data_IF_295013047968
#
_entry.id   IF_295013047968
#
_cell.length_a   1.000
_cell.length_b   1.000
_cell.length_c   1.000
_cell.angle_alpha   90.00
_cell.angle_beta   90.00
_cell.angle_gamma   90.00
#
_symmetry.space_group_name_H-M   'P 1'
#
loop_
_entity.id
_entity.type
_entity.pdbx_description
1 polymer ?
#
# COMPACT_ATOMS: atom_id res chain seq x y z
N UNK A 1 9.26 30.84 -28.14
CA UNK A 1 10.27 29.85 -27.42
C UNK A 1 10.12 28.56 -27.47
N UNK A 2 10.09 27.56 -28.27
CA UNK A 2 9.50 26.45 -28.79
C UNK A 2 9.99 25.18 -28.18
N UNK A 3 10.43 25.37 -26.99
CA UNK A 3 11.06 23.87 -26.42
C UNK A 3 11.15 23.98 -24.88
N UNK A 4 9.61 23.38 -24.58
CA UNK A 4 9.22 23.21 -23.15
C UNK A 4 8.60 21.97 -22.92
N UNK A 5 9.70 21.14 -23.22
CA UNK A 5 9.11 19.71 -22.77
C UNK A 5 8.53 19.51 -21.34
N UNK A 6 7.67 18.67 -21.61
CA UNK A 6 6.61 18.34 -20.58
C UNK A 6 7.55 17.00 -19.62
N UNK A 7 8.04 17.49 -18.39
CA UNK A 7 9.47 16.66 -17.80
C UNK A 7 8.00 15.89 -17.06
N UNK A 8 6.96 16.01 -16.53
CA UNK A 8 5.92 15.14 -15.68
C UNK A 8 5.43 14.18 -16.49
N UNK A 9 5.23 13.74 -17.64
CA UNK A 9 4.42 13.36 -18.52
C UNK A 9 5.25 12.90 -19.96
N UNK A 10 6.37 12.63 -19.44
CA UNK A 10 7.47 12.50 -20.71
C UNK A 10 6.79 11.44 -21.36
N UNK A 11 6.61 10.98 -22.27
CA UNK A 11 6.35 9.24 -23.01
C UNK A 11 7.22 8.84 -23.60
N UNK A 12 7.51 7.57 -24.05
CA UNK A 12 8.80 6.46 -24.74
C UNK A 12 8.30 7.66 -26.14
N UNK A 13 9.46 7.44 -26.90
CA UNK A 13 10.02 7.53 -28.35
C UNK A 13 8.76 6.78 -28.91
N UNK A 14 7.11 5.70 -28.18
CA UNK A 14 6.53 5.08 -29.29
C UNK A 14 5.43 5.98 -28.60
N UNK A 15 5.27 6.69 -27.99
CA UNK A 15 4.04 7.46 -27.28
C UNK A 15 2.94 7.28 -26.78
N UNK A 16 3.02 5.83 -26.53
CA UNK A 16 2.09 4.89 -25.98
C UNK A 16 1.77 4.34 -24.44
N UNK A 17 3.41 4.60 -24.34
CA UNK A 17 3.83 4.25 -23.21
C UNK A 17 4.60 4.90 -22.18
N UNK A 18 4.73 5.31 -20.71
CA UNK A 18 5.57 5.36 -19.75
C UNK A 18 6.75 5.03 -19.90
N UNK A 19 7.97 5.68 -20.39
CA UNK A 19 9.07 5.53 -19.88
C UNK A 19 9.62 4.10 -18.99
N UNK A 20 10.02 3.27 -18.75
CA UNK A 20 10.79 2.30 -18.05
C UNK A 20 12.19 2.19 -17.94
N UNK A 21 13.01 2.30 -18.97
CA UNK A 21 13.85 2.08 -19.15
C UNK A 21 15.30 2.77 -19.59
N UNK A 22 16.42 2.63 -19.36
CA UNK A 22 17.56 3.31 -19.62
C UNK A 22 18.93 2.81 -19.43
N UNK A 23 20.10 3.37 -20.43
CA UNK A 23 21.36 2.75 -19.60
C UNK A 23 21.81 2.88 -18.30
N UNK A 24 22.42 2.04 -18.05
CA UNK A 24 22.85 2.18 -16.37
C UNK A 24 22.99 3.47 -15.86
N UNK A 25 22.20 3.93 -14.57
CA UNK A 25 22.69 5.17 -13.88
C UNK A 25 21.72 5.86 -14.82
N UNK A 26 20.75 6.20 -15.85
CA UNK A 26 20.23 6.94 -16.10
C UNK A 26 18.84 7.45 -16.09
N UNK A 27 18.37 8.07 -16.19
CA UNK A 27 17.01 8.35 -16.49
C UNK A 27 15.90 7.69 -17.36
N UNK A 28 14.41 7.17 -16.73
CA UNK A 28 13.91 6.20 -17.74
C UNK A 28 13.92 7.11 -19.26
N UNK A 29 14.14 6.47 -19.83
CA UNK A 29 13.69 6.71 -21.72
C UNK A 29 12.90 6.02 -22.54
N UNK A 30 12.99 4.92 -22.06
CA UNK A 30 12.33 4.04 -23.13
C UNK A 30 11.12 3.14 -22.24
N UNK A 31 10.07 2.72 -23.18
CA UNK A 31 9.46 1.46 -22.51
C UNK A 31 10.09 0.16 -23.04
N UNK A 32 9.35 -1.34 -22.08
CA UNK A 32 10.24 -2.51 -22.33
C UNK A 32 10.23 -2.91 -23.64
N UNK A 33 8.94 -2.35 -24.75
CA UNK A 33 9.35 -2.84 -26.07
C UNK A 33 10.19 -2.19 -27.10
N UNK A 34 10.37 -0.63 -26.52
CA UNK A 34 11.54 0.18 -26.98
C UNK A 34 12.89 0.25 -26.34
N UNK A 35 12.68 -0.60 -25.45
CA UNK A 35 14.34 -0.90 -25.05
C UNK A 35 15.60 -1.27 -25.84
N UNK A 36 16.65 -1.30 -25.99
CA UNK A 36 17.79 -2.06 -26.50
C UNK A 36 18.25 -2.72 -25.50
N UNK A 37 19.32 -3.78 -25.73
CA UNK A 37 20.05 -4.88 -25.46
C UNK A 37 20.22 -4.46 -23.44
N UNK A 38 21.02 -3.65 -23.86
CA UNK A 38 21.64 -3.02 -22.73
C UNK A 38 21.33 -2.10 -21.66
N UNK A 39 19.63 -1.85 -22.05
CA UNK A 39 18.97 -0.89 -20.85
C UNK A 39 18.18 -1.74 -19.82
N UNK A 40 18.51 -1.02 -18.60
CA UNK A 40 17.75 -1.58 -17.51
C UNK A 40 16.52 -0.91 -17.19
N UNK A 41 15.48 -1.82 -16.37
CA UNK A 41 14.07 -1.19 -15.61
C UNK A 41 14.89 -0.55 -14.39
N UNK A 42 14.71 0.78 -14.91
CA UNK A 42 14.63 1.52 -13.64
C UNK A 42 13.98 2.47 -12.99
N UNK A 43 12.27 1.56 -13.34
CA UNK A 43 11.23 1.37 -12.22
C UNK A 43 11.15 0.45 -11.35
N UNK A 44 11.54 -0.46 -12.00
CA UNK A 44 11.80 -1.71 -11.27
C UNK A 44 13.39 -2.17 -10.84
N UNK A 45 13.86 -0.90 -10.42
CA UNK A 45 15.84 -1.33 -10.50
C UNK A 45 15.86 -2.61 -9.36
N UNK A 46 16.41 -3.42 -9.73
CA UNK A 46 17.20 -4.04 -8.85
C UNK A 46 18.68 -3.92 -8.88
N UNK A 47 19.08 -4.45 -7.65
CA UNK A 47 20.12 -4.87 -7.25
C UNK A 47 21.21 -5.91 -8.75
N UNK A 48 22.43 -5.82 -8.99
CA UNK A 48 23.10 -6.88 -10.07
C UNK A 48 22.74 -8.54 -9.03
N UNK A 49 22.28 -8.64 -8.01
CA UNK A 49 22.09 -9.67 -6.98
C UNK A 49 20.56 -10.02 -6.85
N UNK A 50 19.48 -9.33 -8.13
CA UNK A 50 18.06 -9.26 -7.71
C UNK A 50 17.59 -8.92 -6.35
N UNK A 51 18.38 -8.64 -5.61
CA UNK A 51 17.60 -7.42 -4.19
C UNK A 51 17.30 -6.53 -4.20
N UNK A 52 16.32 -5.79 -3.62
CA UNK A 52 16.14 -4.41 -3.83
C UNK A 52 17.20 -3.60 -3.32
N UNK A 53 17.61 -2.32 -4.55
CA UNK A 53 18.82 -1.54 -4.08
C UNK A 53 18.49 -0.63 -3.06
N UNK A 54 19.79 -0.53 -2.13
CA UNK A 54 19.63 0.73 -1.38
C UNK A 54 20.52 1.41 -1.18
N UNK A 55 21.55 1.39 -1.68
CA UNK A 55 23.29 1.70 -1.66
C UNK A 55 23.33 3.02 -3.19
N UNK A 56 23.70 3.78 -2.91
CA UNK A 56 24.71 4.35 -4.29
C UNK A 56 25.01 5.52 -3.89
N UNK A 57 25.44 6.66 -4.67
CA UNK A 57 26.13 8.25 -4.79
C UNK A 57 25.30 8.87 -3.81
N UNK A 58 26.16 9.04 -2.87
CA UNK A 58 25.87 10.52 -2.07
C UNK A 58 24.27 11.40 -2.73
N UNK A 59 22.99 12.05 -2.42
CA UNK A 59 22.21 12.72 -3.57
C UNK A 59 21.55 11.78 -4.57
N UNK A 60 21.88 10.15 -5.17
CA UNK A 60 21.49 9.84 -6.22
C UNK A 60 20.90 9.01 -5.43
N UNK A 61 19.99 8.02 -6.85
CA UNK A 61 19.21 7.06 -6.44
C UNK A 61 19.92 5.70 -6.00
N UNK A 62 19.00 5.10 -5.51
CA UNK A 62 20.01 3.62 -4.83
C UNK A 62 20.07 2.68 -6.32
N UNK A 63 21.12 2.14 -6.39
CA UNK A 63 22.10 1.10 -7.70
C UNK A 63 22.19 0.14 -7.19
N UNK A 64 22.61 -0.49 -5.57
CA UNK A 64 22.88 -1.54 -5.44
C UNK A 64 22.28 -2.02 -4.24
N UNK A 65 22.41 -3.33 -3.30
CA UNK A 65 22.07 -3.87 -2.25
C UNK A 65 23.37 -3.71 -1.32
N UNK A 66 23.17 -3.93 0.31
CA UNK A 66 24.53 -3.87 0.75
C UNK A 66 25.21 -4.28 0.70
N UNK A 67 25.28 -5.83 -0.09
CA UNK A 67 26.09 -6.53 -0.02
C UNK A 67 26.92 -6.85 -1.66
N UNK A 68 26.60 -5.90 -2.02
CA UNK A 68 26.89 -5.18 -4.00
C UNK A 68 27.23 -4.15 -4.34
N UNK A 69 27.55 -2.92 -2.82
CA UNK A 69 28.07 -1.64 -2.90
C UNK A 69 29.32 -1.88 -2.89
N UNK A 70 29.61 -0.57 -3.54
CA UNK A 70 31.12 -0.14 -3.53
C UNK A 70 31.71 0.89 -2.11
N UNK A 71 33.08 0.56 -2.30
CA UNK A 71 33.06 1.45 -0.78
C UNK A 71 33.01 3.02 -0.65
N UNK A 72 32.80 3.60 -2.13
CA UNK A 72 31.78 5.21 -1.56
C UNK A 72 30.86 5.17 -1.81
N UNK A 73 29.73 4.23 -1.85
CA UNK A 73 28.70 3.52 -1.96
C UNK A 73 27.62 4.32 -0.43
N UNK A 74 27.12 4.85 -0.12
CA UNK A 74 26.05 5.17 0.98
C UNK A 74 24.79 4.49 0.73
N UNK A 75 24.39 4.71 2.05
CA UNK A 75 22.82 4.05 1.82
C UNK A 75 21.69 5.33 1.68
N UNK A 76 21.29 5.47 0.12
CA UNK A 76 20.46 6.89 -0.08
C UNK A 76 19.05 6.53 0.18
N UNK A 77 18.63 5.06 0.13
CA UNK A 77 17.35 5.09 0.88
C UNK A 77 16.99 5.60 2.11
N UNK A 78 18.00 4.94 3.24
CA UNK A 78 17.59 5.57 4.28
C UNK A 78 18.43 6.71 4.78
N UNK A 79 18.10 8.03 4.01
CA UNK A 79 18.47 9.29 4.02
C UNK A 79 19.17 9.19 5.49
N UNK A 80 20.72 9.23 5.95
CA UNK A 80 21.40 9.54 7.55
C UNK A 80 20.85 11.08 7.56
N UNK A 81 20.74 11.30 8.88
CA UNK A 81 21.40 12.73 9.29
C UNK A 81 22.63 12.82 8.94
N UNK A 82 22.78 14.58 9.09
CA UNK A 82 24.41 15.11 8.85
C UNK A 82 25.33 14.39 10.21
N UNK A 83 24.90 13.63 10.97
CA UNK A 83 25.81 13.19 12.21
C UNK A 83 25.68 11.97 11.79
N UNK A 84 25.79 11.38 10.61
CA UNK A 84 25.92 9.94 10.08
C UNK A 84 25.49 8.79 11.07
N UNK A 85 25.01 9.23 12.01
CA UNK A 85 24.55 8.39 13.71
C UNK A 85 23.39 7.53 13.36
N UNK A 86 22.38 8.20 13.22
CA UNK A 86 20.98 8.08 12.82
C UNK A 86 20.24 8.70 11.99
N UNK A 87 18.84 7.92 11.69
CA UNK A 87 17.70 7.99 10.86
C UNK A 87 17.53 9.84 11.14
N UNK A 88 16.63 10.39 10.52
CA UNK A 88 15.94 12.10 10.55
C UNK A 88 14.71 11.86 11.20
N UNK A 89 14.54 12.31 12.58
CA UNK A 89 12.83 11.95 13.15
C UNK A 89 12.34 13.80 13.35
N UNK A 90 13.14 14.94 13.39
CA UNK A 90 13.13 15.72 14.00
C UNK A 90 13.52 16.72 12.64
N UNK A 91 12.63 17.45 12.44
CA UNK A 91 12.13 18.84 11.22
C UNK A 91 11.44 19.89 11.71
N UNK A 92 10.96 20.90 10.55
CA UNK A 92 10.02 22.06 11.10
C UNK A 92 8.67 21.61 11.04
N UNK A 93 7.69 22.09 12.09
CA UNK A 93 6.41 21.30 12.57
C UNK A 93 5.59 21.45 10.98
N UNK A 94 4.68 19.78 10.92
CA UNK A 94 4.35 19.77 9.32
C UNK A 94 5.29 19.08 8.24
N UNK A 95 6.82 19.36 8.37
CA UNK A 95 7.38 19.13 7.35
C UNK A 95 8.21 17.58 7.52
N UNK A 96 8.81 17.50 6.58
CA UNK A 96 10.07 16.45 6.90
C UNK A 96 10.97 16.31 7.78
N UNK A 97 11.07 15.24 7.94
CA UNK A 97 12.32 14.54 8.87
C UNK A 97 13.74 15.42 8.12
N UNK A 98 14.67 16.02 8.97
CA UNK A 98 15.99 16.64 7.85
C UNK A 98 17.17 16.27 9.14
N UNK A 99 16.94 15.72 10.58
CA UNK A 99 17.89 15.52 11.22
C UNK A 99 17.16 14.60 12.25
N UNK A 100 18.55 14.33 13.19
CA UNK A 100 18.01 13.28 14.55
C UNK A 100 17.92 14.46 15.55
N UNK A 101 17.41 13.66 16.60
CA UNK A 101 17.02 14.73 17.94
C UNK A 101 18.05 15.30 18.86
N UNK A 102 19.20 14.41 18.37
CA UNK A 102 20.44 15.25 19.15
C UNK A 102 21.65 16.27 18.22
N UNK A 103 20.51 16.22 16.80
CA UNK A 103 21.26 17.31 15.68
C UNK A 103 20.29 18.60 15.18
N UNK A 104 19.12 18.47 16.00
CA UNK A 104 17.69 19.11 16.16
C UNK A 104 18.25 20.70 16.34
N UNK A 105 18.09 21.55 15.38
CA UNK A 105 17.91 23.13 15.78
C UNK A 105 17.17 23.69 16.80
N UNK A 106 17.16 24.44 17.22
CA UNK A 106 16.24 24.89 18.43
C UNK A 106 14.78 25.65 17.46
N UNK A 107 13.65 25.07 17.82
CA UNK A 107 12.24 25.11 16.71
C UNK A 107 11.98 23.57 16.12
N UNK A 108 13.01 22.78 15.94
CA UNK A 108 12.89 21.52 15.42
C UNK A 108 11.93 20.80 16.41
N UNK A 109 11.01 19.93 15.59
CA UNK A 109 10.15 19.03 16.38
C UNK A 109 10.30 17.47 15.85
N UNK A 110 10.22 16.42 16.49
CA UNK A 110 9.77 15.06 15.97
C UNK A 110 8.71 15.17 15.20
N UNK A 111 9.09 15.14 14.22
CA UNK A 111 8.20 15.01 12.86
C UNK A 111 8.03 13.97 12.16
N UNK A 112 8.14 12.70 12.70
CA UNK A 112 8.13 10.89 12.76
C UNK A 112 7.68 10.78 13.73
N UNK A 113 7.19 11.34 14.86
CA UNK A 113 6.34 10.86 15.48
C UNK A 113 5.84 12.40 16.39
N UNK A 114 5.22 13.22 15.47
CA UNK A 114 4.69 14.45 15.38
C UNK A 114 3.42 14.34 16.77
N UNK A 115 3.84 15.12 17.59
CA UNK A 115 2.95 15.34 18.92
C UNK A 115 2.57 17.24 18.74
N UNK A 116 0.95 17.09 19.23
CA UNK A 116 0.73 18.22 19.43
C UNK A 116 1.97 19.20 20.33
N UNK A 117 2.22 20.86 20.60
CA UNK A 117 2.83 21.35 21.88
C UNK A 117 2.29 20.76 23.16
N UNK A 118 0.86 20.31 23.39
CA UNK A 118 0.76 19.97 24.80
C UNK A 118 0.82 18.63 24.63
N UNK A 119 1.73 17.45 24.39
CA UNK A 119 1.53 16.39 24.31
C UNK A 119 0.58 15.57 23.24
N UNK A 120 -0.30 15.77 23.37
CA UNK A 120 -1.64 15.46 23.02
C UNK A 120 -1.64 15.02 21.10
N UNK A 121 -1.86 13.84 20.77
CA UNK A 121 -2.29 13.13 19.42
C UNK A 121 -2.72 14.68 18.56
N UNK A 122 -2.15 15.38 17.44
CA UNK A 122 -2.71 16.10 16.83
C UNK A 122 -3.70 15.83 15.69
N UNK A 123 -4.70 16.15 15.73
CA UNK A 123 -5.61 16.33 14.65
C UNK A 123 -5.93 17.39 13.50
N UNK A 124 -5.88 18.77 14.20
CA UNK A 124 -5.82 19.84 13.28
C UNK A 124 -4.70 20.25 12.49
N UNK A 125 -5.39 20.66 11.56
CA UNK A 125 -3.95 21.17 10.98
C UNK A 125 -4.49 22.16 9.53
N UNK A 126 -3.33 22.92 8.68
CA UNK A 126 -4.22 23.58 7.78
C UNK A 126 -4.65 22.26 6.40
N UNK A 127 -5.70 22.99 5.89
CA UNK A 127 -6.33 22.36 5.02
C UNK A 127 -5.38 21.66 3.67
N UNK A 128 -5.77 20.65 3.65
CA UNK A 128 -4.84 19.23 2.84
C UNK A 128 -3.21 19.29 3.25
N UNK A 129 -3.20 19.76 4.30
CA UNK A 129 -1.79 19.22 5.60
C UNK A 129 -2.31 18.06 6.31
N UNK A 130 -0.55 18.09 7.05
CA UNK A 130 -0.45 16.90 8.40
C UNK A 130 -1.36 17.62 9.04
N UNK A 131 -2.28 16.68 9.71
CA UNK A 131 -2.08 17.04 11.29
C UNK A 131 -1.16 17.76 12.75
N UNK A 132 -1.18 19.11 12.73
CA UNK A 132 0.16 19.57 13.80
C UNK A 132 -0.38 19.74 15.03
N UNK A 133 -1.61 20.02 15.34
CA UNK A 133 -1.88 20.92 16.42
C UNK A 133 -3.31 19.77 17.12
N UNK A 134 -3.57 19.77 18.20
CA UNK A 134 -4.94 19.05 18.85
C UNK A 134 -6.07 20.22 18.97
N UNK A 135 -7.22 19.62 19.23
CA UNK A 135 -8.53 20.46 19.59
C UNK A 135 -8.22 21.99 20.23
N UNK A 136 -7.41 21.46 21.47
CA UNK A 136 -7.46 22.58 22.61
C UNK A 136 -6.05 23.65 22.23
N UNK A 137 -5.24 23.21 20.82
CA UNK A 137 -3.84 24.07 20.63
C UNK A 137 -4.09 24.43 18.98
N UNK A 138 -5.19 24.41 18.32
CA UNK A 138 -5.74 24.71 17.47
C UNK A 138 -5.21 26.09 16.91
N UNK A 139 -5.18 26.97 15.75
CA UNK A 139 -5.28 28.10 15.86
C UNK A 139 -6.16 28.51 14.86
N UNK A 140 -7.02 29.16 14.69
CA UNK A 140 -8.36 29.66 14.17
C UNK A 140 -8.96 29.10 12.60
N UNK A 141 -7.41 29.02 12.09
CA UNK A 141 -7.30 28.57 10.34
C UNK A 141 -6.99 27.47 10.53
N UNK A 142 -7.09 26.46 11.18
CA UNK A 142 -6.88 24.91 11.56
C UNK A 142 -8.03 23.97 11.37
N UNK A 143 -8.23 23.36 10.43
CA UNK A 143 -9.14 22.30 10.28
C UNK A 143 -8.97 21.09 10.76
N UNK A 144 -9.59 20.24 11.67
CA UNK A 144 -9.47 18.90 11.52
C UNK A 144 -9.36 17.80 9.98
N UNK A 145 -7.99 17.70 10.16
CA UNK A 145 -7.59 17.24 8.91
C UNK A 145 -7.79 15.34 8.91
N UNK A 146 -8.09 14.97 9.94
CA UNK A 146 -8.31 13.37 10.11
C UNK A 146 -9.46 13.38 10.24
N UNK A 147 -10.70 13.83 10.84
CA UNK A 147 -11.67 13.60 10.86
C UNK A 147 -12.29 14.85 10.09
N UNK A 148 -12.07 15.29 8.83
CA UNK A 148 -12.49 16.14 7.92
C UNK A 148 -13.93 16.24 7.87
N UNK A 149 -14.59 17.52 8.56
CA UNK A 149 -15.86 17.90 8.55
C UNK A 149 -15.73 18.71 7.51
N UNK A 150 -16.51 19.53 6.90
CA UNK A 150 -17.09 20.73 6.08
C UNK A 150 -16.98 21.85 7.01
N UNK A 151 -16.63 23.07 7.03
CA UNK A 151 -17.09 23.77 7.60
C UNK A 151 -18.69 24.52 7.79
N UNK A 152 -19.53 23.52 7.27
CA UNK A 152 -20.61 23.90 8.12
C UNK A 152 -21.10 22.65 9.39
N UNK A 153 -19.85 21.76 9.27
CA UNK A 153 -20.49 20.88 10.27
C UNK A 153 -20.74 19.72 9.59
N UNK A 154 -21.16 19.60 8.27
CA UNK A 154 -21.80 18.48 7.51
C UNK A 154 -20.60 17.46 6.83
N UNK A 155 -20.82 16.33 6.37
CA UNK A 155 -19.67 15.05 6.41
C UNK A 155 -19.41 15.67 4.91
N UNK A 156 -17.54 15.52 5.20
CA UNK A 156 -17.15 16.04 3.61
C UNK A 156 -17.18 14.84 2.47
N UNK A 157 -17.50 15.18 1.38
CA UNK A 157 -17.46 14.70 0.32
C UNK A 157 -16.50 14.95 -0.93
N UNK A 158 -16.30 16.79 -1.17
CA UNK A 158 -15.36 17.01 -2.23
C UNK A 158 -14.08 17.21 -1.39
N UNK A 159 -13.42 17.36 -2.67
CA UNK A 159 -11.91 17.77 -2.37
C UNK A 159 -11.38 17.73 -3.85
N UNK A 160 -9.97 18.33 -3.93
CA UNK A 160 -9.41 18.30 -5.27
C UNK A 160 -8.96 17.31 -5.71
N UNK A 161 -9.19 16.90 -6.93
CA UNK A 161 -8.53 15.22 -7.94
C UNK A 161 -7.36 15.03 -6.86
N UNK A 162 -7.17 13.70 -6.39
CA UNK A 162 -6.30 13.10 -5.48
C UNK A 162 -5.85 13.10 -4.45
N UNK A 163 -6.94 14.15 -3.90
CA UNK A 163 -6.78 15.05 -2.16
C UNK A 163 -8.02 14.46 -1.85
N UNK A 164 -7.92 14.61 -0.02
CA UNK A 164 -8.82 13.91 0.82
C UNK A 164 -9.92 15.17 0.66
N UNK A 165 -11.55 14.31 0.90
CA UNK A 165 -13.15 15.39 0.62
C UNK A 165 -12.30 16.37 2.11
N UNK A 166 -12.78 17.29 1.61
CA UNK A 166 -12.76 18.27 3.13
C UNK A 166 -13.85 19.66 2.96
N UNK A 167 -14.57 19.18 2.14
CA UNK A 167 -16.06 20.24 1.53
C UNK A 167 -17.56 19.17 1.71
N UNK A 168 -18.42 19.88 1.95
CA UNK A 168 -19.79 18.95 1.34
C UNK A 168 -20.39 19.54 -0.01
N UNK A 169 -21.19 19.28 -0.72
CA UNK A 169 -22.19 19.54 -1.82
C UNK A 169 -22.31 20.93 -1.88
N UNK A 170 -22.35 21.77 -0.73
CA UNK A 170 -22.52 22.77 -0.24
C UNK A 170 -21.93 23.42 -0.49
N UNK A 171 -20.55 23.56 -0.04
CA UNK A 171 -19.83 24.63 0.33
C UNK A 171 -17.98 24.00 -0.39
N UNK A 172 -18.36 23.27 -1.54
CA UNK A 172 -17.32 23.13 -2.69
C UNK A 172 -16.89 23.89 -3.24
N UNK A 173 -15.69 24.54 -3.86
CA UNK A 173 -15.51 24.95 -4.77
C UNK A 173 -15.16 24.56 -5.72
N UNK A 174 -15.79 25.59 -7.00
CA UNK A 174 -16.02 24.90 -8.54
C UNK A 174 -14.79 23.97 -8.95
N UNK A 175 -13.86 23.58 -8.40
CA UNK A 175 -12.60 22.76 -8.91
C UNK A 175 -12.82 21.33 -8.15
N UNK A 176 -13.40 21.58 -7.36
CA UNK A 176 -13.51 20.46 -6.01
C UNK A 176 -14.39 19.59 -6.63
N UNK A 177 -14.22 18.40 -6.82
CA UNK A 177 -14.68 16.86 -7.57
C UNK A 177 -15.47 16.13 -6.33
N UNK A 178 -16.11 15.18 -6.36
CA UNK A 178 -16.87 13.99 -5.14
C UNK A 178 -15.35 13.40 -5.12
N UNK A 179 -14.82 13.43 -4.14
CA UNK A 179 -13.79 12.51 -3.85
C UNK A 179 -13.89 10.84 -3.06
N UNK A 180 -15.00 11.20 -2.35
CA UNK A 180 -15.31 9.84 -1.60
C UNK A 180 -16.64 8.91 -2.24
N UNK A 181 -17.38 9.06 -3.21
CA UNK A 181 -18.04 8.85 -4.41
C UNK A 181 -17.62 9.22 -5.64
N UNK A 182 -16.60 9.07 -5.88
CA UNK A 182 -15.84 9.41 -7.47
C UNK A 182 -16.78 8.37 -8.03
N UNK A 183 -17.55 9.83 -8.89
CA UNK A 183 -18.43 9.00 -10.19
C UNK A 183 -16.90 9.14 -11.55
N UNK A 184 -17.90 8.31 -12.46
CA UNK A 184 -17.14 8.19 -13.86
C UNK A 184 -16.44 9.44 -14.03
N UNK A 185 -15.51 9.67 -14.88
CA UNK A 185 -15.28 10.77 -15.66
C UNK A 185 -16.39 11.27 -16.60
N UNK A 186 -17.76 10.99 -16.74
CA UNK A 186 -19.30 11.33 -17.79
C UNK A 186 -19.82 11.78 -16.45
N UNK A 187 -19.97 11.79 -15.05
CA UNK A 187 -20.37 12.32 -13.96
C UNK A 187 -21.73 11.75 -13.85
N UNK A 188 -22.25 11.16 -15.11
CA UNK A 188 -23.37 10.28 -14.91
C UNK A 188 -23.65 8.83 -13.55
N UNK A 189 -22.45 7.86 -13.67
CA UNK A 189 -22.49 6.98 -12.91
C UNK A 189 -21.80 6.47 -12.15
N UNK A 190 -20.89 5.82 -11.10
CA UNK A 190 -20.56 5.43 -10.19
C UNK A 190 -19.41 4.21 -11.42
N UNK A 191 -18.20 4.25 -11.06
CA UNK A 191 -17.40 3.54 -11.61
C UNK A 191 -17.52 2.13 -11.01
N UNK A 192 -18.00 1.12 -12.08
CA UNK A 192 -18.24 -0.44 -12.02
C UNK A 192 -17.06 -1.15 -12.75
N UNK A 193 -16.45 -0.33 -14.12
CA UNK A 193 -15.14 -0.91 -14.97
C UNK A 193 -14.18 -0.25 -14.67
N UNK A 194 -12.89 -1.27 -14.99
CA UNK A 194 -11.28 -1.24 -14.81
C UNK A 194 -10.72 -1.85 -15.48
N UNK A 195 -9.52 -2.32 -15.38
CA UNK A 195 -8.77 -3.58 -15.46
C UNK A 195 -8.74 -4.72 -14.99
N UNK A 196 -8.62 -5.99 -15.69
CA UNK A 196 -8.53 -6.93 -14.41
C UNK A 196 -7.96 -7.13 -13.31
N UNK A 197 -8.62 -7.21 -12.46
CA UNK A 197 -7.72 -6.80 -10.95
C UNK A 197 -7.52 -5.77 -10.47
N UNK A 198 -7.63 -4.69 -11.13
CA UNK A 198 -7.61 -3.95 -10.61
C UNK A 198 -8.82 -2.94 -10.15
N UNK A 199 -9.05 -1.52 -9.70
CA UNK A 199 -10.27 -0.71 -9.15
C UNK A 199 -11.03 -0.60 -10.25
N UNK A 200 -12.56 -0.34 -9.69
CA UNK A 200 -13.12 0.45 -10.65
C UNK A 200 -12.77 1.87 -11.16
N UNK A 201 -12.61 2.35 -12.28
CA UNK A 201 -12.25 3.71 -12.74
C UNK A 201 -13.30 4.70 -13.12
N UNK A 202 -14.11 3.65 -13.99
CA UNK A 202 -15.09 4.36 -15.10
C UNK A 202 -15.96 3.49 -15.00
N UNK A 203 -18.14 3.81 -15.75
CA UNK A 203 -18.82 3.31 -15.82
C UNK A 203 -18.65 1.98 -16.78
N UNK A 204 -19.69 1.60 -17.24
CA UNK A 204 -19.79 0.43 -18.57
C UNK A 204 -19.69 1.34 -19.31
N UNK A 205 -20.03 2.79 -19.79
CA UNK A 205 -20.42 3.42 -20.98
C UNK A 205 -19.09 4.20 -21.19
N UNK A 206 -18.17 4.10 -20.46
CA UNK A 206 -17.25 4.99 -20.71
C UNK A 206 -15.77 4.45 -20.25
N UNK A 207 -15.77 2.67 -20.24
CA UNK A 207 -14.91 1.58 -20.36
C UNK A 207 -14.25 1.69 -21.51
N UNK A 208 -12.77 1.17 -21.52
CA UNK A 208 -11.93 1.23 -22.71
C UNK A 208 -12.19 -0.11 -22.92
N UNK A 209 -11.74 -0.64 -24.53
CA UNK A 209 -12.29 -2.07 -24.31
C UNK A 209 -11.67 -3.23 -23.75
N UNK A 210 -10.55 -2.59 -23.32
CA UNK A 210 -9.93 -3.96 -22.04
C UNK A 210 -10.20 -3.91 -20.62
N UNK A 211 -11.22 -3.11 -20.63
CA UNK A 211 -11.79 -2.92 -19.37
C UNK A 211 -12.93 -3.40 -18.52
N UNK A 212 -13.06 -4.50 -18.01
CA UNK A 212 -13.82 -5.49 -17.56
C UNK A 212 -14.89 -4.51 -16.35
N UNK A 213 -15.87 -5.34 -16.17
CA UNK A 213 -16.50 -5.18 -14.65
C UNK A 213 -15.87 -5.59 -13.99
N UNK A 214 -15.10 -4.76 -12.51
CA UNK A 214 -14.53 -5.40 -11.66
C UNK A 214 -15.50 -5.25 -10.38
N UNK A 215 -15.98 -4.39 -9.98
CA UNK A 215 -17.42 -4.54 -9.19
C UNK A 215 -18.35 -6.14 -9.03
N UNK A 216 -18.53 -6.41 -10.39
CA UNK A 216 -19.34 -7.31 -10.33
C UNK A 216 -18.72 -8.31 -11.84
N UNK A 217 -17.47 -8.92 -11.25
CA UNK A 217 -16.29 -9.56 -12.36
C UNK A 217 -17.35 -11.03 -12.74
N UNK A 218 -17.36 -10.92 -13.85
CA UNK A 218 -18.09 -12.08 -14.54
C UNK A 218 -16.55 -12.36 -15.24
N UNK A 219 -16.93 -14.33 -15.49
CA UNK A 219 -16.57 -14.79 -16.59
C UNK A 219 -16.41 -14.16 -17.94
N UNK A 220 -15.35 -14.53 -18.96
CA UNK A 220 -15.34 -14.17 -20.41
C UNK A 220 -16.61 -14.66 -20.87
N UNK A 221 -17.28 -15.95 -20.25
CA UNK A 221 -18.80 -16.41 -21.15
C UNK A 221 -19.86 -15.81 -20.89
N UNK A 222 -19.60 -14.77 -19.83
CA UNK A 222 -21.06 -14.42 -19.10
C UNK A 222 -21.88 -14.58 -17.78
N UNK A 223 -21.55 -16.34 -18.10
CA UNK A 223 -22.44 -16.85 -17.47
C UNK A 223 -22.16 -17.80 -15.91
N UNK A 224 -21.01 -17.30 -15.27
CA UNK A 224 -20.51 -17.49 -13.89
C UNK A 224 -19.48 -16.42 -13.44
N UNK A 225 -19.44 -16.34 -11.95
CA UNK A 225 -18.43 -16.04 -11.42
C UNK A 225 -16.86 -16.66 -11.74
N UNK A 226 -16.44 -16.26 -11.94
CA UNK A 226 -14.49 -15.99 -11.82
C UNK A 226 -14.25 -17.58 -11.32
N UNK A 227 -13.44 -18.30 -11.04
CA UNK A 227 -13.29 -19.06 -10.09
C UNK A 227 -11.62 -19.56 -10.83
N UNK A 228 -11.20 -19.70 -11.62
CA UNK A 228 -9.55 -20.05 -12.17
C UNK A 228 -9.34 -18.83 -12.42
N UNK A 229 -7.66 -18.55 -12.08
CA UNK A 229 -6.65 -17.91 -12.84
C UNK A 229 -5.19 -18.15 -12.59
N UNK A 230 -4.49 -17.83 -13.14
CA UNK A 230 -2.99 -17.50 -13.15
C UNK A 230 -2.39 -17.96 -11.40
N UNK A 231 -1.40 -18.77 -11.27
CA UNK A 231 -1.05 -18.87 -9.65
C UNK A 231 -0.36 -17.36 -9.21
N UNK A 232 -0.72 -17.05 -8.03
CA UNK A 232 -0.79 -15.94 -7.53
C UNK A 232 -1.26 -14.37 -8.15
N UNK A 233 -2.45 -14.93 -9.39
CA UNK A 233 -3.20 -13.53 -10.13
C UNK A 233 -4.57 -13.89 -9.63
N UNK A 234 -5.04 -13.04 -10.04
CA UNK A 234 -6.99 -13.25 -9.52
C UNK A 234 -7.82 -14.49 -10.72
N UNK A 235 -9.14 -14.69 -10.05
CA UNK A 235 -9.55 -14.91 -10.88
C UNK A 235 -10.03 -14.49 -12.21
N UNK A 236 -9.84 -15.00 -13.12
CA UNK A 236 -10.58 -14.39 -14.29
C UNK A 236 -11.52 -15.21 -15.25
N UNK A 237 -11.89 -16.27 -15.02
CA UNK A 237 -12.59 -17.03 -15.65
C UNK A 237 -13.33 -18.21 -14.65
N UNK A 238 -13.96 -18.72 -15.19
CA UNK A 238 -14.74 -19.97 -14.59
C UNK A 238 -14.14 -21.35 -15.41
N UNK A 239 -14.42 -22.26 -14.91
CA UNK A 239 -13.78 -23.73 -15.06
C UNK A 239 -14.33 -24.04 -16.78
N UNK A 240 -15.11 -23.65 -17.22
CA UNK A 240 -15.56 -24.05 -18.58
C UNK A 240 -14.62 -23.25 -19.88
N UNK A 241 -14.45 -22.11 -18.69
CA UNK A 241 -13.07 -20.83 -19.71
C UNK A 241 -11.87 -21.02 -19.73
N UNK A 242 -11.51 -21.51 -18.28
CA UNK A 242 -9.94 -22.17 -18.27
C UNK A 242 -9.38 -22.30 -19.35
N UNK A 243 -8.00 -21.59 -19.14
CA UNK A 243 -6.79 -22.09 -19.99
C UNK A 243 -6.18 -23.24 -19.45
N UNK A 244 -5.31 -24.19 -19.96
CA UNK A 244 -4.83 -25.31 -19.01
C UNK A 244 -3.80 -24.98 -18.33
N UNK A 245 -3.14 -24.04 -18.13
CA UNK A 245 -2.34 -23.49 -17.29
C UNK A 245 -3.05 -22.61 -15.95
N UNK A 246 -4.36 -22.25 -15.73
CA UNK A 246 -5.34 -21.83 -14.84
C UNK A 246 -5.59 -22.83 -13.62
N UNK A 247 -5.19 -22.39 -12.92
CA UNK A 247 -5.45 -22.55 -11.46
C UNK A 247 -6.68 -22.49 -10.93
N UNK A 248 -7.57 -23.15 -9.72
CA UNK A 248 -8.89 -22.67 -9.25
C UNK A 248 -8.15 -22.09 -8.26
N UNK A 249 -8.18 -20.56 -8.18
CA UNK A 249 -7.37 -19.52 -6.99
C UNK A 249 -8.77 -19.53 -5.75
N UNK A 250 -9.72 -19.80 -6.20
CA UNK A 250 -11.30 -19.51 -4.76
C UNK A 250 -11.30 -20.95 -4.11
N UNK A 251 -10.91 -22.23 -4.90
CA UNK A 251 -11.09 -23.26 -4.33
C UNK A 251 -9.67 -24.15 -4.52
N UNK A 252 -8.69 -23.72 -4.05
CA UNK A 252 -7.28 -23.89 -4.22
C UNK A 252 -7.31 -25.48 -3.32
N UNK A 253 -6.42 -26.39 -5.15
CA UNK A 253 -6.35 -27.67 -3.91
C UNK A 253 -4.73 -28.32 -4.22
N UNK A 254 -4.54 -29.23 -3.19
CA UNK A 254 -3.34 -29.70 -2.91
C UNK A 254 -3.15 -30.24 -4.20
N UNK A 255 -1.54 -30.06 -4.70
CA UNK A 255 -1.42 -30.91 -6.11
C UNK A 255 -1.88 -32.33 -6.47
N UNK A 256 -2.08 -33.14 -5.53
CA UNK A 256 -2.70 -34.55 -5.51
C UNK A 256 -4.13 -34.77 -5.68
N UNK A 257 -4.88 -33.36 -5.54
CA UNK A 257 -6.01 -33.08 -6.11
C UNK A 257 -6.94 -33.22 -4.51
N UNK A 258 -6.52 -33.45 -3.52
CA UNK A 258 -7.07 -33.22 -2.11
C UNK A 258 -7.04 -31.63 -1.62
N UNK A 259 -8.17 -31.68 -1.00
CA UNK A 259 -8.35 -30.98 -0.10
C UNK A 259 -7.67 -29.99 0.77
N UNK A 260 -6.74 -28.87 0.70
CA UNK A 260 -5.73 -28.59 1.33
C UNK A 260 -5.96 -27.98 3.30
N UNK A 261 -5.64 -28.70 3.64
CA UNK A 261 -5.27 -28.39 5.23
C UNK A 261 -4.08 -27.73 5.57
N UNK A 262 -3.06 -27.79 5.04
CA UNK A 262 -1.74 -27.61 5.83
C UNK A 262 -1.32 -26.11 4.59
N UNK A 263 -0.22 -25.03 5.54
CA UNK A 263 0.51 -24.32 4.84
C UNK A 263 1.41 -23.77 5.77
N UNK A 264 2.31 -23.01 5.00
CA UNK A 264 3.21 -21.89 5.77
C UNK A 264 2.50 -21.08 7.05
N UNK A 265 3.47 -20.66 8.10
CA UNK A 265 2.38 -19.82 9.06
C UNK A 265 2.32 -18.34 8.29
N UNK A 266 0.96 -18.02 8.47
CA UNK A 266 0.33 -16.98 8.35
C UNK A 266 -0.55 -16.37 6.70
N UNK A 267 0.29 -17.69 6.09
CA UNK A 267 -0.47 -17.68 4.99
C UNK A 267 -1.38 -18.79 4.67
N UNK A 268 -1.97 -19.17 3.50
CA UNK A 268 -2.89 -20.11 2.98
C UNK A 268 -2.99 -21.25 3.05
N UNK A 269 -3.87 -22.20 3.23
CA UNK A 269 -3.74 -23.81 3.02
C UNK A 269 -3.41 -24.50 1.42
N UNK A 270 -2.73 -24.35 1.44
CA UNK A 270 -2.00 -25.05 0.03
C UNK A 270 -1.08 -26.66 -0.56
N UNK A 271 -1.69 -27.23 0.80
CA UNK A 271 -0.83 -28.78 0.64
C UNK A 271 -2.36 -29.82 1.44
N UNK A 272 -2.12 -30.98 1.66
CA UNK A 272 -2.77 -31.76 2.15
C UNK A 272 -2.37 -32.58 3.21
N UNK A 273 -2.21 -33.25 4.28
CA UNK A 273 -1.67 -33.98 4.80
C UNK A 273 -0.94 -35.06 4.67
N UNK A 274 -1.37 -35.74 3.34
CA UNK A 274 -0.40 -36.35 2.48
C UNK A 274 0.74 -35.80 1.87
N UNK A 275 1.12 -34.51 1.22
CA UNK A 275 1.61 -33.66 0.94
C UNK A 275 2.54 -32.86 1.39
N UNK A 276 2.52 -32.97 2.78
CA UNK A 276 2.75 -31.83 3.79
C UNK A 276 4.73 -31.92 3.45
N UNK A 277 5.33 -30.61 3.32
CA UNK A 277 6.86 -30.27 3.78
C UNK A 277 6.65 -30.14 5.24
N UNK A 278 8.04 -30.27 5.77
CA UNK A 278 8.41 -30.22 6.75
C UNK A 278 7.97 -28.74 7.91
N UNK A 279 7.82 -27.64 7.05
CA UNK A 279 7.07 -26.29 7.21
C UNK A 279 5.92 -26.44 7.34
N UNK A 280 5.11 -26.70 7.12
CA UNK A 280 3.91 -26.84 6.76
C UNK A 280 2.94 -27.09 7.98
N UNK A 281 1.75 -26.32 8.53
CA UNK A 281 1.14 -26.37 9.38
C UNK A 281 -0.15 -26.33 9.65
N UNK A 282 -1.23 -26.83 9.92
CA UNK A 282 -2.55 -27.31 10.16
C UNK A 282 -3.00 -25.57 10.20
N UNK A 283 -3.73 -25.46 8.96
CA UNK A 283 -4.16 -23.82 8.88
C UNK A 283 -6.04 -23.94 9.45
N UNK A 284 -6.48 -25.89 9.59
CA UNK A 284 -7.95 -25.32 9.32
C UNK A 284 -8.05 -25.24 10.97
N UNK A 285 -6.99 -26.13 11.76
CA UNK A 285 -6.88 -26.46 13.41
C UNK A 285 -5.81 -25.80 13.76
N UNK A 286 -5.46 -24.33 13.36
CA UNK A 286 -4.07 -24.08 13.08
C UNK A 286 -3.92 -23.77 14.98
N UNK A 287 -3.00 -24.76 15.48
CA UNK A 287 -2.17 -24.62 16.79
C UNK A 287 -1.13 -23.47 17.05
N UNK A 288 -1.03 -23.35 18.25
CA UNK A 288 0.11 -22.59 18.73
C UNK A 288 1.54 -23.24 18.12
N UNK A 289 2.82 -22.76 17.55
CA UNK A 289 4.05 -23.43 17.55
C UNK A 289 4.39 -24.43 18.31
N UNK A 290 3.92 -24.53 19.70
CA UNK A 290 4.00 -25.70 20.51
C UNK A 290 3.12 -27.02 20.00
N UNK A 291 2.31 -26.89 19.38
CA UNK A 291 1.33 -27.96 18.65
C UNK A 291 0.80 -28.60 19.94
N UNK A 292 0.29 -27.87 21.08
CA UNK A 292 -0.42 -28.29 22.05
C UNK A 292 -1.88 -27.75 22.40
N UNK A 293 -1.79 -26.46 22.07
CA UNK A 293 -2.43 -24.97 22.44
C UNK A 293 -3.37 -24.50 21.36
N UNK A 294 -4.35 -24.31 21.33
CA UNK A 294 -4.93 -23.27 20.33
C UNK A 294 -4.10 -21.65 20.35
N UNK A 295 -3.63 -20.76 19.46
CA UNK A 295 -3.37 -19.37 19.55
C UNK A 295 -4.57 -18.72 20.22
N UNK A 296 -3.67 -17.90 21.28
CA UNK A 296 -4.61 -16.90 22.35
C UNK A 296 -3.90 -15.32 22.17
N UNK A 297 -2.43 -15.57 22.12
CA UNK A 297 -1.50 -13.96 21.76
C UNK A 297 -1.16 -14.08 20.30
N UNK A 298 -0.83 -12.81 20.09
CA UNK A 298 -0.50 -12.29 19.15
C UNK A 298 -0.28 -10.53 18.98
N UNK A 299 0.16 -9.94 17.92
CA UNK A 299 0.40 -8.02 17.83
C UNK A 299 -0.55 -7.80 17.90
N UNK A 300 -0.55 -6.81 18.69
CA UNK A 300 -2.00 -5.65 18.68
C UNK A 300 -2.36 -5.32 16.86
N UNK A 301 -3.45 -5.25 17.63
CA UNK A 301 -4.58 -5.42 16.15
C UNK A 301 -4.18 -6.76 14.55
N UNK A 302 -3.45 -7.54 15.33
CA UNK A 302 -3.38 -8.78 14.53
C UNK A 302 -4.37 -9.57 15.03
N UNK A 303 -3.68 -11.15 14.23
CA UNK A 303 -4.36 -12.17 14.71
C UNK A 303 -3.68 -13.41 16.05
N UNK A 304 -4.69 -14.09 16.74
CA UNK A 304 -3.68 -14.70 17.49
C UNK A 304 -2.91 -15.83 17.02
N UNK A 305 -1.56 -15.91 17.24
CA UNK A 305 -0.69 -16.49 16.33
C UNK A 305 0.48 -17.66 17.49
N UNK A 306 -0.32 -17.67 18.59
CA UNK A 306 0.88 -18.49 19.51
C UNK A 306 -0.36 -18.77 21.28
N UNK A 307 0.04 -19.75 22.37
CA UNK A 307 -0.51 -19.99 23.49
C UNK A 307 -0.26 -19.12 24.26
N UNK A 308 -0.50 -18.59 25.07
CA UNK A 308 0.14 -18.24 26.66
C UNK A 308 1.89 -18.06 27.04
N UNK A 309 2.36 -19.47 26.81
CA UNK A 309 3.39 -20.12 27.14
C UNK A 309 4.30 -20.09 25.94
N UNK A 310 3.94 -19.65 24.49
CA UNK A 310 4.80 -19.25 23.88
C UNK A 310 4.87 -18.19 23.14
N UNK A 311 4.06 -17.21 23.99
CA UNK A 311 4.27 -15.88 23.64
C UNK A 311 5.11 -15.00 23.62
N UNK A 312 5.79 -14.25 22.89
CA UNK A 312 6.59 -13.21 23.06
C UNK A 312 6.29 -12.16 23.48
N UNK A 313 7.04 -11.60 24.32
CA UNK A 313 6.85 -10.46 25.77
C UNK A 313 5.80 -9.18 24.89
N UNK A 314 5.84 -8.90 23.28
CA UNK A 314 5.30 -8.10 23.02
C UNK A 314 3.76 -8.47 22.38
N UNK A 315 3.16 -9.80 22.67
CA UNK A 315 2.13 -9.89 22.41
C UNK A 315 0.99 -10.23 23.21
N UNK A 316 0.00 -9.74 22.83
CA UNK A 316 -1.09 -9.28 23.59
C UNK A 316 -2.45 -10.45 23.35
N UNK A 317 -3.38 -10.92 24.80
CA UNK A 317 -4.18 -11.53 24.49
C UNK A 317 -5.58 -11.13 23.43
N UNK A 318 -5.69 -12.38 22.79
CA UNK A 318 -6.16 -11.83 21.71
C UNK A 318 -7.88 -12.72 21.26
N UNK A 319 -8.18 -13.67 22.80
CA UNK A 319 -9.19 -14.27 22.75
C UNK A 319 -10.08 -13.55 23.30
N UNK A 320 -11.66 -13.36 22.22
CA UNK A 320 -12.45 -13.02 23.11
C UNK A 320 -12.59 -11.41 23.89
N UNK A 321 -13.55 -10.95 22.68
CA UNK A 321 -14.10 -9.51 23.08
C UNK A 321 -15.19 -10.27 23.89
N UNK A 322 -14.96 -10.16 25.38
CA UNK A 322 -15.51 -10.12 26.69
C UNK A 322 -15.83 -8.90 26.77
N UNK A 323 -17.23 -8.44 26.93
CA UNK A 323 -18.22 -7.14 26.78
C UNK A 323 -17.72 -7.28 28.85
N UNK A 324 -16.73 -5.73 29.12
CA UNK A 324 -16.36 -5.43 29.94
C UNK A 324 -18.07 -4.74 30.34
N UNK A 325 -18.82 -5.31 30.77
CA UNK A 325 -20.43 -4.79 31.78
C UNK A 325 -19.15 -4.65 33.34
N UNK A 326 -18.57 -4.03 34.01
CA UNK A 326 -19.44 -2.80 34.01
C UNK A 326 -20.70 -3.19 35.87
N UNK A 327 -20.14 -3.29 36.61
CA UNK A 327 -19.71 -2.30 37.40
C UNK A 327 -19.81 -2.94 38.93
N UNK A 328 -19.69 -2.15 40.01
CA UNK A 328 -19.64 -1.41 40.75
C UNK A 328 -18.76 -1.69 41.99
N UNK A 329 -17.96 -0.85 43.01
CA UNK A 329 -18.06 -0.36 44.62
C UNK A 329 -18.18 -1.20 45.36
#
# INVERSE_FOLDING_TARGET
DPDMVDVRNAKCRCGTRYPSFCSPGGKAVCCSQCKDLDMVDVTKAKCRCGKRPSFGIQGGKPVCCSNCKDPDMVDVRHAMCRCGKKQPSCGIQGGKAVCCSTCKDPGMVNVTNAKCRCGKRPSFGIQGGKAVSCSKCKDPDMVDVINAKCRCGWRSSFGFPGAKAVCCSKCKDPDMVDVRTAKCRCGARYPSCGFPGGKAVCCSNCKDPDMVNVTNAMCRCGMRYPSFGFPGGFSVCCSKCKDPDMVDLKHAMCHCGKQPSLGIQGGKAVCCSTCKDPDMVDRRNAKCRCGTRYPSFGPPGGKAVCCSQCKDPDMVGLTHAMCRYGERA
#
